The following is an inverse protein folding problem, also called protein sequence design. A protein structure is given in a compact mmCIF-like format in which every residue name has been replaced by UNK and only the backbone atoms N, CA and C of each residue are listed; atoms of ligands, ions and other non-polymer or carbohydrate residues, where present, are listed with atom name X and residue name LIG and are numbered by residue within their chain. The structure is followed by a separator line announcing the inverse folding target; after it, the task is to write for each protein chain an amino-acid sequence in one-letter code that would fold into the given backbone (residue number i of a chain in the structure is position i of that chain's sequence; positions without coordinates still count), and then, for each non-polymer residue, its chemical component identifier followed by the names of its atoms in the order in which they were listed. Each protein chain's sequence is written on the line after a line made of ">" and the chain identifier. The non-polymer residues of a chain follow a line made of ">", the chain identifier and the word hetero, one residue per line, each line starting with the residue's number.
data_IF_704452962240
#
_entry.id   IF_704452962240
#
_cell.length_a   1.000
_cell.length_b   1.000
_cell.length_c   1.000
_cell.angle_alpha   90.00
_cell.angle_beta   90.00
_cell.angle_gamma   90.00
#
_symmetry.space_group_name_H-M   'P 1'
#
loop_
_entity.id
_entity.type
_entity.pdbx_description
1 polymer ?
#
# COMPACT_ATOMS: atom_id res chain seq x y z
N UNK A 1 4.59 8.08 10.46
CA UNK A 1 2.57 7.57 10.39
C UNK A 1 1.92 9.18 9.82
N UNK A 2 2.00 9.89 10.08
CA UNK A 2 1.37 11.34 9.33
C UNK A 2 1.39 10.78 7.88
N UNK A 3 2.49 10.88 7.24
CA UNK A 3 2.82 11.00 5.70
C UNK A 3 2.58 9.76 5.26
N UNK A 4 1.93 8.35 6.32
CA UNK A 4 2.03 6.98 5.15
C UNK A 4 -0.10 7.57 5.15
N UNK A 5 -0.56 8.14 6.41
CA UNK A 5 -2.26 8.56 5.78
C UNK A 5 -2.14 9.43 4.65
N UNK A 6 -1.13 10.50 4.72
CA UNK A 6 -1.48 11.16 3.43
C UNK A 6 -1.44 10.72 1.73
N UNK A 7 -0.27 9.40 2.16
CA UNK A 7 -0.07 8.77 0.57
C UNK A 7 -1.43 8.00 0.36
N UNK A 8 -2.00 7.45 1.64
CA UNK A 8 -3.47 6.65 1.57
C UNK A 8 -4.40 7.02 1.29
N UNK A 9 -4.39 8.82 1.48
CA UNK A 9 -5.86 9.45 1.50
C UNK A 9 -5.69 10.48 0.29
N UNK A 10 -4.77 10.76 -0.30
CA UNK A 10 -4.80 11.41 -2.00
C UNK A 10 -5.36 10.82 -2.90
N UNK A 11 -4.69 9.51 -2.98
CA UNK A 11 -5.14 9.34 -3.88
C UNK A 11 -6.55 8.48 -4.33
N UNK A 12 -7.52 8.41 -3.49
CA UNK A 12 -8.80 8.15 -3.38
C UNK A 12 -9.46 9.67 -3.62
N UNK A 13 -9.03 10.61 -2.43
CA UNK A 13 -9.66 12.03 -3.06
C UNK A 13 -9.47 12.47 -4.63
N UNK A 14 -8.40 12.55 -4.92
CA UNK A 14 -8.24 12.67 -6.20
C UNK A 14 -9.28 12.08 -7.23
N UNK A 15 -9.20 10.40 -7.22
CA UNK A 15 -9.64 9.81 -8.24
C UNK A 15 -11.27 10.31 -7.77
N UNK A 16 -11.63 10.49 -6.69
CA UNK A 16 -13.32 11.37 -6.97
C UNK A 16 -13.27 12.52 -7.31
N UNK A 17 -12.37 13.40 -7.13
CA UNK A 17 -12.02 15.27 -8.61
C UNK A 17 -12.31 14.87 -9.41
N UNK A 18 -11.37 13.28 -9.94
CA UNK A 18 -11.57 13.01 -11.31
C UNK A 18 -12.78 12.80 -12.11
N UNK A 19 -13.36 12.18 -11.04
CA UNK A 19 -14.90 10.91 -11.15
C UNK A 19 -15.79 12.58 -11.62
N UNK A 20 -15.84 13.17 -10.55
CA UNK A 20 -16.61 14.30 -10.88
C UNK A 20 -16.70 15.71 -11.73
N UNK A 21 -15.40 15.90 -12.28
CA UNK A 21 -15.10 16.33 -13.36
C UNK A 21 -14.38 16.14 -14.22
N UNK A 22 -14.89 14.61 -15.01
CA UNK A 22 -14.58 13.79 -16.07
C UNK A 22 -14.92 14.58 -17.38
N UNK A 23 -15.55 15.32 -17.12
CA UNK A 23 -16.21 15.68 -18.96
C UNK A 23 -15.33 16.83 -18.95
N UNK A 24 -14.85 17.63 -18.22
CA UNK A 24 -14.00 19.10 -18.15
C UNK A 24 -12.52 18.28 -17.93
N UNK A 25 -11.91 17.22 -17.56
CA UNK A 25 -10.88 16.95 -17.83
C UNK A 25 -9.84 16.70 -18.60
N UNK A 26 -8.74 17.12 -18.90
CA UNK A 26 -7.90 17.19 -20.45
C UNK A 26 -7.19 15.96 -20.04
N UNK A 27 -7.26 15.01 -21.31
CA UNK A 27 -6.28 13.81 -21.31
C UNK A 27 -4.94 14.20 -20.60
N UNK A 28 -3.81 15.17 -20.30
CA UNK A 28 -2.72 15.56 -19.71
C UNK A 28 -3.29 15.41 -18.16
N UNK A 29 -4.02 15.81 -18.05
CA UNK A 29 -4.82 16.08 -16.32
C UNK A 29 -4.90 15.12 -15.91
N UNK A 30 -5.17 13.49 -16.44
CA UNK A 30 -5.65 12.32 -16.12
C UNK A 30 -4.40 12.05 -16.13
N UNK A 31 -3.73 11.98 -17.13
CA UNK A 31 -2.01 11.11 -16.90
C UNK A 31 -1.13 11.44 -15.86
N UNK A 32 -1.48 12.86 -15.39
CA UNK A 32 -0.62 13.64 -14.18
C UNK A 32 -1.61 12.92 -12.91
N UNK A 33 -2.70 12.57 -13.28
CA UNK A 33 -3.08 12.54 -11.64
C UNK A 33 -3.06 10.80 -11.47
N UNK A 34 -2.94 9.92 -12.67
CA UNK A 34 -2.98 8.50 -12.92
C UNK A 34 -0.88 8.04 -12.06
N UNK A 35 -0.29 9.65 -12.56
CA UNK A 35 0.81 9.49 -12.31
C UNK A 35 1.05 9.48 -10.95
N UNK A 36 0.31 10.54 -10.21
CA UNK A 36 0.56 11.50 -8.77
C UNK A 36 -0.03 9.96 -8.07
N UNK A 37 -0.97 9.15 -8.28
CA UNK A 37 -1.32 8.29 -7.64
C UNK A 37 -0.63 7.18 -7.85
N UNK A 38 0.05 6.72 -8.66
CA UNK A 38 1.11 5.84 -8.74
C UNK A 38 2.64 6.10 -7.58
N UNK A 39 2.64 7.38 -7.88
CA UNK A 39 4.04 7.55 -6.96
C UNK A 39 3.19 7.87 -5.49
N UNK A 40 2.49 8.09 -4.91
CA UNK A 40 1.51 8.01 -3.59
C UNK A 40 1.77 6.27 -3.28
N UNK A 41 1.22 5.81 -3.94
CA UNK A 41 1.14 4.22 -3.58
C UNK A 41 2.42 3.54 -3.70
N UNK A 42 3.17 3.82 -4.84
CA UNK A 42 4.49 3.12 -4.61
C UNK A 42 5.44 3.84 -3.30
N UNK A 43 5.39 5.02 -2.94
CA UNK A 43 5.59 6.02 -1.72
C UNK A 43 5.28 5.26 -0.51
N UNK A 44 4.18 4.46 -0.40
CA UNK A 44 3.50 4.09 0.98
C UNK A 44 4.02 3.32 0.51
N UNK A 45 4.02 1.66 -0.15
CA UNK A 45 4.76 0.62 -0.22
C UNK A 45 6.01 1.02 0.21
N UNK A 46 6.44 1.40 -0.30
CA UNK A 46 8.09 1.34 0.44
C UNK A 46 8.29 1.93 1.92
N UNK A 47 7.62 2.90 2.46
CA UNK A 47 7.71 3.08 3.86
C UNK A 47 7.12 2.13 4.66
N UNK A 48 6.12 1.07 4.18
CA UNK A 48 5.94 -0.39 4.62
C UNK A 48 6.75 -0.86 4.99
N UNK A 49 7.87 -1.08 3.36
CA UNK A 49 8.78 -2.33 3.59
C UNK A 49 9.89 -1.58 4.46
N UNK A 50 10.08 -0.71 4.36
CA UNK A 50 11.27 0.24 5.41
C UNK A 50 10.94 0.36 6.68
N UNK A 51 9.80 -0.22 7.19
CA UNK A 51 9.44 -0.03 8.66
C UNK A 51 9.76 -1.21 9.08
N UNK A 52 10.90 -1.47 10.01
CA UNK A 52 11.86 -2.27 10.25
C UNK A 52 10.76 -3.12 11.55
N UNK A 53 9.77 -2.64 12.19
CA UNK A 53 8.79 -2.83 12.87
C UNK A 53 7.95 -3.66 12.63
N UNK A 54 7.41 -2.96 11.05
CA UNK A 54 6.35 -4.11 10.80
C UNK A 54 6.60 -5.43 10.12
N UNK A 55 8.35 -5.61 9.94
CA UNK A 55 9.01 -6.65 9.69
C UNK A 55 8.99 -7.44 10.66
N UNK A 56 9.72 -7.02 11.61
CA UNK A 56 9.42 -8.26 12.86
C UNK A 56 8.35 -8.50 13.10
N UNK A 57 7.35 -7.50 13.51
CA UNK A 57 6.09 -8.75 13.76
C UNK A 57 5.37 -9.34 12.43
N UNK A 58 5.09 -8.92 10.85
CA UNK A 58 5.18 -9.75 10.33
C UNK A 58 5.97 -11.24 10.11
N UNK A 59 7.41 -11.33 10.47
CA UNK A 59 8.30 -11.88 10.50
C UNK A 59 8.18 -12.92 11.65
N UNK A 60 7.62 -12.60 12.78
CA UNK A 60 7.11 -13.37 14.07
C UNK A 60 6.10 -14.32 13.44
N UNK A 61 4.81 -13.97 12.93
CA UNK A 61 4.01 -14.73 12.59
C UNK A 61 4.17 -15.85 11.47
N UNK A 62 4.95 -15.36 10.36
CA UNK A 62 5.49 -16.22 9.43
C UNK A 62 6.66 -17.41 9.86
N UNK A 63 7.02 -16.96 10.67
CA UNK A 63 7.86 -18.13 11.57
C UNK A 63 7.11 -18.75 12.54
N UNK A 64 6.34 -18.17 13.31
CA UNK A 64 5.30 -19.22 14.27
C UNK A 64 4.56 -20.12 13.29
N UNK A 65 4.02 -19.88 12.21
CA UNK A 65 3.21 -20.88 11.53
C UNK A 65 3.88 -21.86 10.70
N UNK A 66 5.05 -21.51 9.84
CA UNK A 66 5.86 -22.72 9.50
C UNK A 66 6.42 -23.46 10.71
N UNK A 67 6.71 -22.91 11.67
CA UNK A 67 6.80 -23.64 13.12
C UNK A 67 5.54 -24.99 13.26
N UNK A 68 4.47 -24.06 13.52
CA UNK A 68 3.49 -25.14 13.49
C UNK A 68 2.93 -26.13 12.40
N UNK A 69 3.44 -25.67 11.05
CA UNK A 69 3.15 -26.73 9.96
C UNK A 69 3.92 -27.79 10.37
N UNK A 70 5.45 -27.49 10.48
CA UNK A 70 6.43 -28.48 10.20
C UNK A 70 6.25 -29.48 11.55
N UNK A 71 5.82 -28.95 12.70
CA UNK A 71 5.21 -29.94 13.95
C UNK A 71 4.29 -30.55 13.92
N UNK A 72 3.13 -30.19 12.86
CA UNK A 72 2.10 -30.89 12.59
C UNK A 72 2.56 -31.79 11.74
N UNK A 73 3.59 -31.76 10.50
CA UNK A 73 4.11 -32.90 9.96
C UNK A 73 4.85 -33.70 10.97
N UNK A 74 5.56 -33.41 11.16
CA UNK A 74 6.17 -34.35 12.64
C UNK A 74 5.34 -35.28 13.00
N UNK A 75 4.70 -34.78 13.72
CA UNK A 75 3.12 -35.58 14.40
C UNK A 75 2.66 -36.93 13.46
N UNK A 76 3.01 -37.03 12.49
CA UNK A 76 1.86 -38.21 11.77
C UNK A 76 3.15 -39.12 11.32
#
# INVERSE_FOLDING_TARGET
>A
MFVFFLCFILPPIGAIYILMNREALQKRDFILYVLFAAINISLWLSLMILDRSVWMVAGHYVFGAIVIVFSNMNKR
#
